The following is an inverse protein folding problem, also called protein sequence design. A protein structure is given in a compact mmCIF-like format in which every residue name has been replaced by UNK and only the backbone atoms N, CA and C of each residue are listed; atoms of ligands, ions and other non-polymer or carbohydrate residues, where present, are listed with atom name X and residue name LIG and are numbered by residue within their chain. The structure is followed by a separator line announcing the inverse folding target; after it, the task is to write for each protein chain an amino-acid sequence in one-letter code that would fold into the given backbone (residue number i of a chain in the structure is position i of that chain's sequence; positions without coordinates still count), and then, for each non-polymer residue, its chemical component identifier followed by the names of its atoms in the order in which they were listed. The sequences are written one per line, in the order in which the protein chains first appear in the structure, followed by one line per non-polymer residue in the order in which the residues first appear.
data_IF_101190923709
#
_entry.id   IF_101190923709
#
_cell.length_a   1.000
_cell.length_b   1.000
_cell.length_c   1.000
_cell.angle_alpha   90.00
_cell.angle_beta   90.00
_cell.angle_gamma   90.00
#
_symmetry.space_group_name_H-M   'P 1'
#
loop_
_entity.id
_entity.type
_entity.pdbx_description
1 polymer ?
#
# COMPACT_ATOMS: atom_id res chain seq x y z
N UNK A 1 11.32 -1.25 4.14
CA UNK A 1 12.50 -1.01 3.60
C UNK A 1 13.22 -0.29 5.62
N UNK A 2 12.71 0.51 6.02
CA UNK A 2 12.86 1.03 7.23
C UNK A 2 12.85 -0.36 8.43
N UNK A 3 11.61 -1.67 8.43
CA UNK A 3 11.26 -2.60 8.84
C UNK A 3 12.06 -3.81 8.32
N UNK A 4 12.41 -3.50 7.79
CA UNK A 4 13.60 -5.12 6.62
C UNK A 4 14.45 -5.64 7.18
N UNK A 5 15.49 -6.65 7.91
CA UNK A 5 16.02 -6.56 8.30
C UNK A 5 17.34 -6.40 7.35
N UNK A 6 18.25 -5.81 7.22
CA UNK A 6 19.85 -5.95 6.40
C UNK A 6 21.07 -6.78 6.79
N UNK A 7 21.92 -7.15 6.26
CA UNK A 7 22.66 -8.32 6.81
C UNK A 7 23.31 -8.58 8.33
N UNK A 8 23.49 -7.15 8.73
CA UNK A 8 23.38 -7.29 10.86
C UNK A 8 22.10 -6.41 11.62
N UNK A 9 21.17 -7.57 10.96
CA UNK A 9 19.59 -7.34 11.95
C UNK A 9 19.58 -5.91 11.75
N UNK A 10 20.23 -4.75 11.57
CA UNK A 10 19.47 -3.46 11.35
C UNK A 10 18.45 -3.18 10.18
N UNK A 11 17.91 -2.15 10.66
CA UNK A 11 17.28 -1.74 9.50
C UNK A 11 17.83 -1.60 8.12
N UNK A 12 17.41 -2.14 6.52
CA UNK A 12 18.15 -2.22 5.76
C UNK A 12 18.53 -0.63 5.21
N UNK A 13 17.51 0.46 5.45
CA UNK A 13 18.00 1.90 5.16
C UNK A 13 17.73 2.51 6.72
N UNK A 14 18.40 3.74 6.48
CA UNK A 14 18.18 4.86 7.30
C UNK A 14 17.21 5.98 6.78
N UNK A 15 16.68 6.43 7.83
CA UNK A 15 15.33 7.36 7.05
C UNK A 15 16.04 8.62 6.06
N UNK A 16 17.21 8.77 6.09
CA UNK A 16 17.48 10.17 5.14
C UNK A 16 18.20 9.66 3.70
N UNK A 17 18.41 7.82 3.57
CA UNK A 17 18.54 7.33 2.61
C UNK A 17 17.19 7.30 1.76
N UNK A 18 15.67 7.21 2.33
CA UNK A 18 14.63 7.34 1.42
C UNK A 18 14.59 8.10 0.66
N UNK A 19 15.03 9.54 0.67
CA UNK A 19 14.90 11.10 0.19
C UNK A 19 15.92 10.26 -1.15
N UNK A 20 17.18 10.08 -1.35
CA UNK A 20 17.65 9.45 -2.32
C UNK A 20 17.41 8.64 -3.31
N UNK A 21 16.50 7.60 -2.39
CA UNK A 21 15.97 6.27 -2.97
C UNK A 21 15.00 6.76 -3.93
N UNK A 22 14.17 7.25 -3.51
CA UNK A 22 13.32 8.13 -4.24
C UNK A 22 14.01 9.18 -5.58
N UNK A 23 14.97 9.99 -5.59
CA UNK A 23 15.36 10.61 -6.38
C UNK A 23 16.15 9.98 -7.56
N UNK A 24 16.36 8.99 -7.08
CA UNK A 24 17.59 7.80 -8.12
C UNK A 24 15.94 7.24 -9.37
N UNK A 25 15.12 6.55 -8.28
CA UNK A 25 14.43 5.54 -8.75
C UNK A 25 13.43 5.40 -9.43
N UNK A 26 12.50 7.37 -9.01
CA UNK A 26 11.16 7.90 -9.62
C UNK A 26 11.40 8.15 -11.11
N UNK A 27 12.34 8.43 -11.87
CA UNK A 27 12.25 8.37 -12.65
C UNK A 27 12.18 6.94 -13.61
N UNK A 28 12.79 6.08 -13.47
CA UNK A 28 12.37 4.51 -13.91
C UNK A 28 10.81 4.04 -13.27
N UNK A 29 10.43 4.65 -12.12
CA UNK A 29 9.37 3.99 -11.62
C UNK A 29 8.38 4.28 -12.81
N UNK A 30 8.61 6.31 -12.48
CA UNK A 30 7.27 6.75 -13.19
C UNK A 30 8.21 7.55 -14.46
N UNK A 31 8.51 6.83 -15.57
CA UNK A 31 8.78 7.39 -17.02
C UNK A 31 8.29 8.31 -17.37
N UNK A 32 8.41 9.82 -17.59
CA UNK A 32 7.25 10.36 -18.10
C UNK A 32 7.17 10.49 -19.59
N UNK A 33 5.98 10.19 -20.11
CA UNK A 33 6.32 10.01 -21.53
C UNK A 33 5.50 11.38 -21.94
N UNK A 34 5.86 12.08 -23.26
CA UNK A 34 5.69 12.71 -23.95
C UNK A 34 4.41 12.44 -24.75
N UNK A 35 3.43 13.86 -25.05
CA UNK A 35 2.54 13.65 -26.67
C UNK A 35 1.75 12.79 -25.93
N UNK A 36 1.00 12.53 -27.49
CA UNK A 36 0.10 11.34 -27.67
C UNK A 36 -0.04 10.01 -27.20
N UNK A 37 1.14 9.30 -27.36
CA UNK A 37 1.46 8.27 -26.45
C UNK A 37 1.01 8.35 -25.39
N UNK A 38 0.94 9.06 -24.35
CA UNK A 38 0.66 9.36 -23.07
C UNK A 38 -1.36 9.35 -23.21
N UNK A 39 -1.81 9.39 -24.07
CA UNK A 39 -3.23 9.36 -24.13
C UNK A 39 -3.68 8.15 -24.43
N UNK A 40 -3.03 7.61 -25.71
CA UNK A 40 -3.20 5.87 -26.37
C UNK A 40 -3.30 4.92 -24.89
N UNK A 41 -1.93 5.33 -24.19
CA UNK A 41 -2.02 4.13 -23.35
C UNK A 41 -2.72 4.18 -21.67
N UNK A 42 -3.33 5.99 -21.48
CA UNK A 42 -4.67 5.98 -20.62
C UNK A 42 -5.81 5.23 -21.31
N UNK A 43 -5.90 4.48 -22.44
CA UNK A 43 -7.23 3.98 -22.82
C UNK A 43 -6.68 2.09 -22.58
N UNK A 44 -5.29 1.85 -22.92
CA UNK A 44 -5.13 0.38 -22.91
C UNK A 44 -4.37 0.25 -21.52
N UNK A 45 -4.74 -0.55 -20.63
CA UNK A 45 -4.07 -0.63 -19.63
C UNK A 45 -3.60 0.33 -18.44
N UNK A 46 -2.92 0.17 -17.67
CA UNK A 46 -2.09 1.20 -16.50
C UNK A 46 -1.46 1.86 -16.96
N UNK A 47 -1.18 3.11 -16.56
CA UNK A 47 -0.33 4.01 -16.95
C UNK A 47 1.55 3.63 -17.00
N UNK A 48 1.16 2.98 -16.18
CA UNK A 48 3.11 2.15 -15.94
C UNK A 48 2.70 0.73 -15.93
N UNK A 49 3.94 0.39 -16.31
CA UNK A 49 3.72 -1.56 -16.59
C UNK A 49 4.25 -2.62 -15.28
N UNK A 50 4.43 -1.45 -14.00
CA UNK A 50 5.34 -1.95 -12.77
C UNK A 50 6.58 -2.58 -13.08
N UNK A 51 7.44 -2.93 -14.26
CA UNK A 51 8.14 -3.78 -14.26
C UNK A 51 9.48 -3.24 -13.35
N UNK A 52 9.74 -1.99 -13.83
CA UNK A 52 11.01 -1.63 -12.85
C UNK A 52 10.80 -1.62 -11.27
N UNK A 53 9.56 -1.06 -10.83
CA UNK A 53 9.38 -1.28 -9.19
C UNK A 53 9.56 -2.79 -9.13
N UNK A 54 8.73 -3.49 -9.65
CA UNK A 54 8.38 -5.03 -9.26
C UNK A 54 10.05 -5.52 -8.81
N UNK A 55 11.12 -5.49 -10.24
CA UNK A 55 12.00 -5.77 -9.83
C UNK A 55 12.89 -5.05 -8.85
N UNK A 56 13.35 -4.03 -8.72
CA UNK A 56 13.84 -3.09 -7.90
C UNK A 56 13.26 -3.41 -6.67
N UNK A 57 11.69 -3.57 -5.83
CA UNK A 57 11.35 -4.46 -4.77
C UNK A 57 11.99 -5.64 -4.70
N UNK A 58 11.98 -6.48 -5.51
CA UNK A 58 12.64 -7.44 -5.35
C UNK A 58 13.97 -8.01 -4.98
N UNK A 59 14.77 -6.86 -5.89
CA UNK A 59 16.77 -6.92 -5.71
C UNK A 59 16.56 -6.63 -4.27
N UNK A 60 15.85 -5.38 -3.48
CA UNK A 60 16.04 -5.12 -2.01
C UNK A 60 15.65 -5.73 -0.89
N UNK A 61 14.15 -6.51 -1.36
CA UNK A 61 13.59 -7.12 -0.11
C UNK A 61 13.99 -8.77 0.06
N UNK A 62 14.53 -9.47 -1.88
CA UNK A 62 15.05 -10.77 -1.97
C UNK A 62 13.81 -11.75 -0.91
N UNK A 63 14.19 -12.76 -0.64
CA UNK A 63 12.81 -13.98 0.00
C UNK A 63 12.52 -12.97 1.50
N UNK A 64 12.86 -12.26 1.83
CA UNK A 64 12.07 -11.50 3.47
C UNK A 64 10.53 -11.53 3.27
N UNK A 65 10.23 -12.70 4.53
CA UNK A 65 8.66 -12.29 4.54
C UNK A 65 8.52 -11.42 5.85
N UNK A 66 7.15 -11.40 5.46
CA UNK A 66 6.32 -10.30 6.91
C UNK A 66 6.72 -10.54 8.49
N UNK A 67 7.11 -11.78 8.72
CA UNK A 67 7.55 -12.19 10.26
C UNK A 67 8.74 -11.78 10.54
N UNK A 68 9.64 -11.76 9.51
CA UNK A 68 10.90 -11.17 9.44
C UNK A 68 11.07 -9.49 9.59
N UNK A 69 10.13 -9.23 9.82
CA UNK A 69 10.42 -7.74 9.73
C UNK A 69 11.00 -7.06 11.52
N UNK A 70 11.61 -6.08 11.63
CA UNK A 70 12.32 -5.46 12.53
C UNK A 70 11.37 -5.05 13.62
N UNK A 71 10.32 -4.72 13.15
CA UNK A 71 8.83 -4.57 14.14
C UNK A 71 7.63 -4.67 13.86
N UNK A 72 6.13 -4.44 14.29
CA UNK A 72 5.29 -4.94 13.70
C UNK A 72 5.13 -3.92 12.87
N UNK A 73 4.70 -3.79 12.01
CA UNK A 73 4.13 -3.51 10.73
C UNK A 73 2.54 -3.86 10.19
N UNK A 74 2.02 -2.84 9.76
CA UNK A 74 0.80 -2.87 9.51
C UNK A 74 0.05 -2.72 7.51
N UNK A 75 -0.11 -3.38 6.88
CA UNK A 75 0.33 -3.18 5.71
C UNK A 75 -0.89 -3.16 4.69
N UNK A 76 -1.89 -2.34 4.65
CA UNK A 76 -3.80 -2.47 3.48
C UNK A 76 -3.28 -2.44 2.37
N UNK A 77 -4.20 -3.40 1.80
CA UNK A 77 -4.21 -3.83 0.56
C UNK A 77 -5.69 -4.01 0.13
N UNK A 78 -6.03 -3.85 -0.93
CA UNK A 78 -7.20 -4.15 -1.55
C UNK A 78 -7.74 -5.61 -2.30
N UNK A 79 -8.65 -6.87 -1.75
CA UNK A 79 -8.22 -7.99 -3.12
C UNK A 79 -9.67 -7.84 -3.68
N UNK A 80 -9.05 -7.46 -5.14
CA UNK A 80 -10.31 -7.30 -6.08
C UNK A 80 -11.22 -8.85 -6.68
N UNK A 81 -10.50 -10.08 -6.04
CA UNK A 81 -11.59 -11.11 -6.44
C UNK A 81 -12.09 -11.30 -5.35
N UNK A 82 -11.93 -11.17 -4.25
CA UNK A 82 -12.98 -11.78 -2.88
C UNK A 82 -13.63 -10.19 -2.93
N UNK A 83 -13.38 -9.12 -3.46
CA UNK A 83 -13.94 -7.34 -3.12
C UNK A 83 -13.95 -7.05 -1.68
N UNK A 84 -13.09 -7.03 -0.93
CA UNK A 84 -12.23 -7.07 0.49
C UNK A 84 -11.21 -6.55 0.67
N UNK A 85 -11.02 -5.49 1.80
CA UNK A 85 -10.19 -5.76 2.34
C UNK A 85 -9.37 -6.62 2.59
N UNK A 86 -7.57 -6.73 2.29
CA UNK A 86 -6.50 -7.57 2.79
C UNK A 86 -5.42 -6.71 3.55
N UNK A 87 -5.57 -7.19 4.55
CA UNK A 87 -4.29 -6.24 5.80
C UNK A 87 -3.52 -7.30 5.59
N UNK A 88 -2.21 -6.98 5.62
CA UNK A 88 -0.79 -7.80 5.98
C UNK A 88 -0.35 -6.84 7.39
N UNK A 89 -0.54 -7.97 8.67
CA UNK A 89 0.09 -7.16 9.99
C UNK A 89 1.19 -8.64 10.06
N UNK A 90 2.21 -8.17 10.28
CA UNK A 90 3.32 -8.74 11.25
C UNK A 90 3.16 -9.71 12.24
N UNK A 91 1.69 -8.88 13.11
CA UNK A 91 1.57 -9.37 14.29
C UNK A 91 0.25 -11.08 14.44
N UNK A 92 -0.52 -10.67 13.25
CA UNK A 92 -1.42 -11.84 12.17
C UNK A 92 -0.78 -12.84 11.52
N UNK A 93 0.61 -12.45 10.75
CA UNK A 93 1.33 -13.18 9.95
C UNK A 93 1.59 -14.65 11.04
N UNK A 94 2.24 -14.24 12.60
CA UNK A 94 2.64 -15.16 13.54
C UNK A 94 1.20 -16.09 13.59
N UNK A 95 0.07 -16.33 13.59
CA UNK A 95 -0.96 -17.03 13.87
C UNK A 95 -2.11 -17.48 12.55
N UNK A 96 -1.21 -16.73 11.26
CA UNK A 96 -2.35 -17.12 10.09
C UNK A 96 -1.14 -17.22 9.07
N UNK A 97 -0.23 -18.52 8.80
CA UNK A 97 0.43 -18.49 7.88
C UNK A 97 0.53 -18.02 6.64
N UNK A 98 -1.14 -18.26 6.00
CA UNK A 98 -0.95 -17.93 4.80
C UNK A 98 -0.75 -16.24 4.45
N UNK A 99 -0.83 -15.61 5.53
CA UNK A 99 -0.37 -14.19 5.35
C UNK A 99 1.02 -13.83 5.40
N UNK A 100 1.97 -14.57 6.48
CA UNK A 100 3.30 -14.54 5.84
C UNK A 100 3.94 -14.30 4.52
N UNK A 101 3.36 -13.55 3.79
CA UNK A 101 4.24 -13.61 2.06
C UNK A 101 5.16 -12.84 2.48
N UNK A 102 5.77 -13.16 0.96
CA UNK A 102 7.27 -11.71 1.01
C UNK A 102 6.70 -10.41 0.87
N UNK A 103 7.71 -9.97 1.76
CA UNK A 103 7.58 -8.45 2.01
C UNK A 103 7.36 -7.74 0.25
N UNK A 104 8.43 -8.46 -0.47
CA UNK A 104 8.19 -7.36 -2.08
C UNK A 104 6.84 -7.94 -2.67
N UNK A 105 6.15 -8.58 -2.14
CA UNK A 105 4.76 -9.42 -3.04
C UNK A 105 4.12 -8.22 -2.27
N UNK A 106 3.70 -7.99 -1.02
CA UNK A 106 3.00 -6.74 0.31
C UNK A 106 2.89 -5.55 -0.89
N UNK A 107 4.76 -5.47 -0.40
CA UNK A 107 5.33 -4.02 -0.89
C UNK A 107 4.66 -3.10 -2.25
N UNK A 108 4.76 -4.35 -3.40
CA UNK A 108 3.71 -4.17 -4.32
C UNK A 108 2.26 -4.00 -4.80
N UNK A 109 2.29 -4.88 -3.94
CA UNK A 109 0.63 -4.91 -3.74
C UNK A 109 -0.38 -3.42 -3.19
N UNK A 110 0.72 -3.00 -1.96
CA UNK A 110 0.24 -1.98 -1.42
C UNK A 110 -0.03 -0.24 -2.36
N UNK A 111 0.92 -0.86 -2.98
CA UNK A 111 1.65 0.76 -4.03
C UNK A 111 0.97 0.30 -5.70
N UNK A 112 0.02 -0.74 -5.85
CA UNK A 112 -0.60 -1.10 -7.22
C UNK A 112 -1.78 -0.44 -7.27
N UNK A 113 -2.03 1.20 -7.44
CA UNK A 113 -2.61 2.06 -7.27
C UNK A 113 -3.62 1.98 -8.99
N UNK A 114 -4.49 1.47 -9.14
CA UNK A 114 -5.50 1.59 -9.82
C UNK A 114 -5.41 2.65 -11.01
N UNK A 115 -5.43 2.28 -12.16
CA UNK A 115 -4.98 3.16 -13.03
C UNK A 115 -3.54 3.59 -13.31
N UNK A 116 -3.21 3.32 -12.64
CA UNK A 116 -1.22 4.04 -12.48
C UNK A 116 -0.33 2.55 -12.60
N UNK A 117 -0.78 1.53 -12.08
CA UNK A 117 0.02 0.62 -11.73
C UNK A 117 -0.79 -1.10 -12.15
N UNK A 118 -0.08 -1.95 -12.42
CA UNK A 118 -1.11 -3.39 -12.68
C UNK A 118 -1.18 -4.17 -10.95
N UNK A 119 -2.65 -4.65 -10.94
CA UNK A 119 -2.69 -5.01 -9.71
C UNK A 119 -1.43 -6.31 -10.04
N UNK A 120 -1.24 -6.98 -8.51
CA UNK A 120 -0.36 -8.39 -8.12
C UNK A 120 -0.90 -9.36 -7.39
N UNK A 121 -0.51 -10.56 -8.29
CA UNK A 121 -1.28 -11.53 -8.16
C UNK A 121 0.14 -12.59 -7.46
N UNK A 122 -0.36 -13.25 -5.83
CA UNK A 122 0.53 -13.97 -6.22
C UNK A 122 -0.22 -15.29 -5.10
N UNK A 123 0.48 -16.28 -4.46
CA UNK A 123 0.06 -16.99 -3.42
C UNK A 123 1.22 -17.75 -2.70
N UNK A 124 0.19 -17.96 -1.50
CA UNK A 124 1.06 -18.90 -0.17
C UNK A 124 0.11 -20.07 0.28
N UNK A 125 0.81 -20.00 1.35
CA UNK A 125 0.17 -22.04 1.85
C UNK A 125 -0.39 -21.62 3.35
N UNK A 126 -1.45 -22.03 3.73
CA UNK A 126 -1.54 -22.44 4.99
C UNK A 126 -1.17 -23.14 5.82
N UNK A 127 -1.12 -23.79 6.88
CA UNK A 127 -0.99 -24.76 7.93
C UNK A 127 -0.86 -26.26 7.27
N UNK A 128 -2.11 -26.03 6.71
CA UNK A 128 -2.40 -27.45 6.32
C UNK A 128 -2.07 -27.63 4.77
N UNK A 129 -0.95 -26.30 4.29
CA UNK A 129 -0.48 -26.72 3.10
C UNK A 129 -1.32 -26.33 1.85
N UNK A 130 -2.78 -26.08 1.86
CA UNK A 130 -3.58 -25.08 1.23
C UNK A 130 -3.30 -24.02 0.15
N UNK A 131 -3.06 -23.78 -0.94
CA UNK A 131 -2.96 -22.58 -1.95
C UNK A 131 -3.88 -21.54 -1.21
N UNK A 132 -3.23 -20.40 -1.05
CA UNK A 132 -4.04 -19.22 -0.71
C UNK A 132 -3.67 -17.84 -1.99
N UNK A 133 -4.71 -17.73 -2.51
CA UNK A 133 -4.69 -16.90 -3.83
C UNK A 133 -4.72 -15.56 -3.67
N UNK A 134 -4.14 -14.18 -4.05
CA UNK A 134 -4.03 -13.03 -3.71
C UNK A 134 -4.18 -12.13 -4.61
N UNK A 135 -5.26 -11.29 -5.06
CA UNK A 135 -5.32 -10.98 -6.20
C UNK A 135 -5.66 -9.21 -5.29
N UNK A 136 -4.47 -8.31 -5.47
CA UNK A 136 -4.48 -7.22 -4.63
C UNK A 136 -4.25 -5.87 -5.80
N UNK A 137 -4.67 -5.10 -5.20
CA UNK A 137 -4.48 -3.70 -5.79
C UNK A 137 -4.07 -2.78 -4.05
N UNK A 138 -3.95 -1.03 -4.43
CA UNK A 138 -3.23 -0.55 -3.84
C UNK A 138 -4.15 -0.18 -2.04
N UNK A 139 -3.37 -0.44 -1.15
CA UNK A 139 -3.70 0.00 0.08
C UNK A 139 -5.02 1.09 0.21
N UNK A 140 -4.93 2.61 -0.55
CA UNK A 140 -5.28 3.65 -0.81
C UNK A 140 -7.17 3.19 -0.85
N UNK A 141 -7.72 2.44 -1.53
CA UNK A 141 -8.49 1.68 -1.75
C UNK A 141 -9.36 1.04 -0.83
N UNK A 142 -8.50 1.02 -0.03
CA UNK A 142 -8.73 0.49 1.59
C UNK A 142 -9.04 1.17 2.63
N UNK A 143 -7.52 2.30 2.78
CA UNK A 143 -7.51 3.09 3.54
C UNK A 143 -6.42 3.88 3.19
N UNK A 144 -6.48 4.86 3.11
CA UNK A 144 -5.34 5.97 2.26
C UNK A 144 -4.57 6.60 3.59
N UNK A 145 -5.37 6.67 5.20
CA UNK A 145 -5.01 7.16 5.99
C UNK A 145 -4.79 5.45 6.70
N UNK A 146 -3.48 4.87 6.77
CA UNK A 146 -4.02 3.75 7.77
C UNK A 146 -3.52 3.76 9.11
N UNK A 147 -3.62 5.05 9.61
CA UNK A 147 -3.12 5.23 11.08
C UNK A 147 -4.14 4.56 11.80
N UNK A 148 -6.04 4.40 11.47
CA UNK A 148 -6.80 4.11 12.62
C UNK A 148 -7.03 2.36 12.30
N UNK A 149 -6.05 1.66 10.94
CA UNK A 149 -6.25 0.58 11.06
C UNK A 149 -4.95 0.26 11.93
N UNK A 150 -3.82 0.96 11.86
CA UNK A 150 -2.61 0.53 12.52
C UNK A 150 -2.98 0.08 13.94
N UNK A 151 -3.77 1.34 14.64
CA UNK A 151 -4.32 1.66 16.08
C UNK A 151 -5.23 0.36 16.70
N UNK A 152 -6.36 -0.07 15.28
CA UNK A 152 -6.82 -1.04 15.28
C UNK A 152 -6.42 -2.24 15.58
N UNK A 153 -5.17 -2.80 14.93
CA UNK A 153 -4.36 -3.89 14.55
C UNK A 153 -3.87 -4.13 16.38
N UNK A 154 -3.19 -2.85 17.03
CA UNK A 154 -2.96 -3.01 17.82
C UNK A 154 -3.86 -3.18 19.38
N UNK A 155 -4.85 -2.42 18.78
CA UNK A 155 -6.38 -2.48 19.86
C UNK A 155 -6.30 -4.19 19.80
N UNK A 156 -6.50 -4.83 19.18
CA UNK A 156 -6.90 -6.29 18.87
C UNK A 156 -6.09 -7.15 19.13
N UNK A 157 -4.60 -6.93 19.75
CA UNK A 157 -3.39 -7.72 20.03
C UNK A 157 -3.75 -7.49 21.82
N UNK A 158 -3.72 -6.09 22.35
CA UNK A 158 -4.00 -6.26 23.74
C UNK A 158 -5.11 -7.18 23.91
N UNK A 159 -6.18 -6.92 23.46
CA UNK A 159 -7.44 -7.73 23.78
C UNK A 159 -7.30 -9.31 23.55
N UNK A 160 -6.25 -9.94 23.07
CA UNK A 160 -6.21 -11.15 22.78
C UNK A 160 -5.17 -11.42 23.95
N UNK A 161 -4.50 -10.65 24.87
CA UNK A 161 -3.92 -11.00 26.31
C UNK A 161 -2.33 -10.96 25.63
N UNK A 162 -1.92 -10.64 24.07
CA UNK A 162 -0.61 -10.64 24.09
C UNK A 162 0.40 -10.13 25.09
N UNK A 163 1.41 -10.81 25.46
CA UNK A 163 1.93 -10.40 26.70
C UNK A 163 3.43 -8.91 26.06
N UNK A 164 3.81 -8.77 25.17
CA UNK A 164 4.30 -7.95 24.38
C UNK A 164 3.77 -6.70 24.85
N UNK A 165 2.37 -6.56 24.74
CA UNK A 165 1.26 -5.33 25.39
C UNK A 165 1.43 -5.14 26.69
N UNK A 166 1.88 -3.59 27.26
CA UNK A 166 1.04 -3.17 28.51
C UNK A 166 -0.78 -3.94 28.80
N UNK A 167 -0.85 -4.61 29.83
CA UNK A 167 -2.46 -4.26 30.45
C UNK A 167 -3.34 -3.14 30.03
N UNK A 168 -3.47 -2.68 28.93
CA UNK A 168 -4.47 -1.64 28.81
C UNK A 168 -5.94 -1.83 28.57
N UNK A 169 -7.10 -1.29 29.30
CA UNK A 169 -8.25 -1.63 28.59
C UNK A 169 -8.29 -1.00 27.17
N UNK A 170 -8.77 -2.78 26.91
CA UNK A 170 -9.31 -2.66 25.37
C UNK A 170 -10.34 -1.18 24.73
N UNK A 171 -10.14 -0.43 24.13
CA UNK A 171 -10.21 1.27 23.79
C UNK A 171 -9.89 2.32 24.73
N UNK A 172 -8.39 2.09 25.38
CA UNK A 172 -7.91 2.74 26.02
C UNK A 172 -7.20 3.42 25.36
N UNK A 173 -7.94 4.36 24.58
CA UNK A 173 -6.70 5.11 23.16
C UNK A 173 -5.43 6.21 24.52
N UNK A 174 -5.86 6.48 25.42
CA UNK A 174 -5.54 7.21 26.39
C UNK A 174 -3.79 7.26 26.12
N UNK A 175 -3.71 5.83 25.84
CA UNK A 175 -1.83 5.76 26.18
C UNK A 175 -1.23 5.10 24.89
N UNK A 176 -2.01 5.88 23.51
CA UNK A 176 -1.75 5.35 22.34
C UNK A 176 -0.98 6.88 22.13
N UNK A 177 0.58 7.04 21.46
CA UNK A 177 1.16 7.69 21.14
C UNK A 177 1.32 7.48 19.78
N UNK A 178 0.86 8.81 18.97
CA UNK A 178 0.59 8.58 16.89
C UNK A 178 1.24 9.08 16.46
N UNK A 179 1.94 9.36 16.12
CA UNK A 179 2.35 10.09 14.45
C UNK A 179 1.91 9.76 13.08
N UNK A 180 1.02 10.36 12.28
CA UNK A 180 0.80 10.31 11.69
C UNK A 180 1.65 11.21 10.10
N UNK A 181 1.89 10.76 9.17
CA UNK A 181 2.55 11.28 8.24
C UNK A 181 1.94 11.27 6.92
N UNK A 182 1.12 12.63 6.42
CA UNK A 182 0.77 12.63 5.45
C UNK A 182 1.63 13.17 3.95
N UNK A 183 1.24 12.77 2.91
CA UNK A 183 1.83 13.22 1.66
C UNK A 183 1.55 14.23 1.03
N UNK A 184 1.25 15.43 1.88
CA UNK A 184 0.40 16.27 1.42
C UNK A 184 -0.97 15.97 0.86
N UNK A 185 -1.88 17.51 0.64
CA UNK A 185 -2.57 17.49 -0.17
C UNK A 185 -2.70 18.93 -0.87
N UNK A 186 -3.79 18.27 -2.57
CA UNK A 186 -3.17 19.79 -3.57
C UNK A 186 -4.36 20.99 -2.47
N UNK A 187 -3.68 22.00 -3.09
CA UNK A 187 -4.19 23.21 -2.31
C UNK A 187 -5.70 23.05 -2.82
N UNK A 188 -6.78 24.41 -2.09
CA UNK A 188 -8.19 24.31 -2.44
C UNK A 188 -8.01 25.07 -3.81
N UNK A 189 -7.72 24.22 -5.08
CA UNK A 189 -7.50 24.74 -6.46
C UNK A 189 -9.20 24.89 -6.93
N UNK A 190 -10.26 24.60 -6.62
CA UNK A 190 -11.63 25.15 -7.11
C UNK A 190 -11.75 24.13 -8.32
N UNK A 191 -11.29 23.26 -8.41
CA UNK A 191 -11.20 22.36 -9.75
C UNK A 191 -12.08 22.04 -10.77
N UNK A 192 -13.06 22.06 -9.91
CA UNK A 192 -14.31 21.19 -10.40
C UNK A 192 -15.79 22.37 -9.95
N UNK A 193 -16.71 22.61 -10.48
CA UNK A 193 -18.19 22.98 -10.02
C UNK A 193 -18.82 22.23 -10.29
N UNK A 194 -20.37 22.19 -9.49
CA UNK A 194 -21.00 20.96 -9.81
C UNK A 194 -21.60 21.34 -10.81
N UNK A 195 -21.50 22.65 -11.65
CA UNK A 195 -22.70 23.01 -13.05
C UNK A 195 -21.18 22.25 -14.25
N UNK A 196 -19.82 21.58 -14.02
CA UNK A 196 -19.20 20.97 -14.81
C UNK A 196 -19.24 19.88 -14.56
N UNK A 197 -19.34 19.14 -13.03
CA UNK A 197 -19.15 17.77 -13.28
C UNK A 197 -20.57 17.56 -13.65
N UNK A 198 -21.96 17.99 -13.32
CA UNK A 198 -23.28 17.75 -14.03
C UNK A 198 -23.38 17.15 -15.51
N UNK A 199 -22.51 17.18 -16.25
CA UNK A 199 -22.45 16.98 -17.47
C UNK A 199 -21.53 16.02 -17.71
N UNK A 200 -21.20 15.10 -16.69
CA UNK A 200 -19.82 14.10 -17.02
C UNK A 200 -20.52 12.77 -16.62
N UNK A 201 -20.45 11.90 -18.01
CA UNK A 201 -20.58 10.55 -17.26
C UNK A 201 -19.59 10.02 -16.84
N UNK A 202 -19.68 8.24 -16.82
CA UNK A 202 -18.26 7.44 -16.53
C UNK A 202 -16.74 8.02 -16.65
N UNK A 203 -16.92 8.39 -18.36
CA UNK A 203 -15.43 8.98 -18.37
C UNK A 203 -14.89 10.51 -17.89
N UNK A 204 -15.81 11.19 -17.62
CA UNK A 204 -16.27 12.33 -17.49
C UNK A 204 -14.98 12.41 -15.11
N UNK A 205 -15.93 11.64 -14.74
CA UNK A 205 -15.59 11.00 -13.73
C UNK A 205 -13.91 10.00 -13.32
N UNK A 206 -13.86 9.48 -14.45
CA UNK A 206 -12.56 8.91 -14.67
C UNK A 206 -10.92 9.55 -15.16
N UNK A 207 -11.99 10.44 -15.53
CA UNK A 207 -10.52 10.95 -16.23
C UNK A 207 -11.17 12.54 -17.13
N UNK A 208 -10.77 13.85 -16.44
CA UNK A 208 -11.03 15.25 -16.75
C UNK A 208 -9.88 16.02 -16.63
N UNK A 209 -9.47 17.00 -17.49
CA UNK A 209 -8.58 17.90 -17.72
C UNK A 209 -6.88 17.18 -16.95
N UNK A 210 -6.89 15.98 -17.76
CA UNK A 210 -5.54 15.32 -17.04
C UNK A 210 -5.10 15.04 -15.66
N UNK A 211 -6.68 14.76 -14.94
CA UNK A 211 -6.81 14.07 -13.45
C UNK A 211 -7.88 13.23 -13.57
N UNK A 212 -7.47 12.73 -12.37
CA UNK A 212 -8.93 11.50 -12.43
C UNK A 212 -9.94 12.06 -11.02
N UNK A 213 -11.21 12.67 -11.30
CA UNK A 213 -11.44 13.74 -10.03
C UNK A 213 -12.29 12.50 -9.32
N UNK A 214 -13.23 11.38 -9.29
CA UNK A 214 -12.99 10.20 -8.79
C UNK A 214 -12.40 10.41 -7.48
N UNK A 215 -11.18 9.74 -8.31
CA UNK A 215 -9.64 9.43 -7.23
C UNK A 215 -9.61 10.36 -6.44
N UNK A 216 -9.53 11.49 -6.58
CA UNK A 216 -9.25 12.83 -5.79
C UNK A 216 -10.20 13.54 -4.73
N UNK A 217 -11.47 12.73 -4.98
CA UNK A 217 -12.82 12.80 -4.00
C UNK A 217 -12.04 12.08 -2.57
N UNK A 218 -11.46 11.17 -3.15
CA UNK A 218 -11.02 10.22 -1.90
C UNK A 218 -9.74 10.02 -1.43
N UNK A 219 -9.08 11.00 -2.03
CA UNK A 219 -7.48 10.94 -1.51
C UNK A 219 -7.16 12.02 -0.96
#
# INVERSE_FOLDING_TARGET
MLTAPGRDKRPMFAAEEINEFYLENSPSIFPQTCGLLSMLRAVVGPKYNGKYLHSKIQQLLGDTRLHQTLTNIVMPTFDIKLLQPCIFSTLEAKSVPSKDALLSDICISTSAAPTYLPGHYFETKDSEGNKRSFNLVDGGVTANNPTLVAMNSVAKEIFTENQDFFPVKPMDYGKFLVLSLGTGSAKVEERFSVQDSSKWGVLGWLYNKGTTPLVNIFT
#
